data_IF_897829777047
#
_entry.id   IF_897829777047
#
_cell.length_a   1.000
_cell.length_b   1.000
_cell.length_c   1.000
_cell.angle_alpha   90.00
_cell.angle_beta   90.00
_cell.angle_gamma   90.00
#
_symmetry.space_group_name_H-M   'P 1'
#
loop_
_entity.id
_entity.type
_entity.pdbx_description
1 polymer ?
#
# COMPACT_ATOMS: atom_id res chain seq x y z
N UNK A 1 13.74 -23.78 -16.77
CA UNK A 1 14.52 -22.21 -16.76
C UNK A 1 13.60 -21.17 -15.85
N UNK A 2 14.32 -20.70 -15.38
CA UNK A 2 13.47 -19.50 -14.30
C UNK A 2 13.52 -18.68 -14.80
N UNK A 3 11.78 -18.12 -14.70
CA UNK A 3 11.53 -16.96 -14.67
C UNK A 3 11.18 -15.86 -13.21
N UNK A 4 12.27 -14.74 -13.74
CA UNK A 4 12.15 -13.68 -13.13
C UNK A 4 10.70 -13.23 -13.09
N UNK A 5 10.48 -13.22 -11.83
CA UNK A 5 9.69 -12.17 -11.29
C UNK A 5 10.09 -10.66 -11.14
N UNK A 6 9.77 -10.40 -12.60
CA UNK A 6 9.81 -8.87 -12.08
C UNK A 6 8.55 -7.93 -12.07
N UNK A 7 8.55 -7.14 -11.37
CA UNK A 7 7.51 -6.56 -11.38
C UNK A 7 7.24 -5.60 -11.93
N UNK A 8 5.84 -5.88 -12.67
CA UNK A 8 5.08 -5.05 -13.24
C UNK A 8 4.62 -3.78 -13.52
N UNK A 9 4.81 -2.96 -12.30
CA UNK A 9 5.22 -1.45 -12.15
C UNK A 9 6.14 -1.21 -11.04
N UNK A 10 6.58 -0.20 -11.19
CA UNK A 10 7.74 0.31 -10.39
C UNK A 10 7.25 0.82 -9.18
N UNK A 11 7.67 0.71 -7.97
CA UNK A 11 7.19 1.40 -6.66
C UNK A 11 8.15 2.85 -6.61
N UNK A 12 6.62 3.68 -6.23
CA UNK A 12 6.83 4.91 -6.24
C UNK A 12 7.00 5.33 -4.47
N UNK A 13 7.51 6.30 -3.99
CA UNK A 13 7.75 6.73 -2.80
C UNK A 13 5.80 7.18 -2.58
N UNK A 14 5.82 7.13 -1.48
CA UNK A 14 4.02 7.23 -0.79
C UNK A 14 4.07 6.85 0.53
N UNK A 15 3.97 8.30 1.24
CA UNK A 15 3.99 7.60 2.58
C UNK A 15 2.89 8.77 2.96
N UNK A 16 1.84 7.92 3.49
CA UNK A 16 0.61 8.83 3.49
C UNK A 16 0.12 7.36 4.61
N UNK A 17 -1.15 7.69 5.34
CA UNK A 17 -1.70 7.42 6.63
C UNK A 17 -2.70 5.73 6.05
N UNK A 18 -2.54 4.80 6.39
CA UNK A 18 -3.41 3.08 6.01
C UNK A 18 -3.71 2.69 7.15
N UNK A 19 -4.87 2.04 7.63
CA UNK A 19 -5.39 1.34 7.96
C UNK A 19 -5.84 0.13 7.73
N UNK A 20 -5.32 -1.16 8.32
CA UNK A 20 -5.45 -2.47 7.96
C UNK A 20 -5.77 -3.68 8.74
N UNK A 21 -6.01 -4.75 8.79
CA UNK A 21 -6.34 -5.73 9.54
C UNK A 21 -7.04 -6.62 9.06
N UNK A 22 -7.27 -8.12 9.87
CA UNK A 22 -7.49 -9.34 9.24
C UNK A 22 -8.90 -9.07 8.57
N UNK A 23 -9.75 -8.91 9.09
CA UNK A 23 -11.41 -8.45 9.04
C UNK A 23 -11.74 -6.81 8.86
N UNK A 24 -11.22 -6.37 9.49
CA UNK A 24 -11.38 -4.86 9.77
C UNK A 24 -10.58 -4.26 9.73
N UNK A 25 -10.49 -2.67 8.99
CA UNK A 25 -9.07 -1.86 8.76
C UNK A 25 -8.85 -1.53 10.44
N UNK A 26 -8.41 -1.81 11.54
CA UNK A 26 -8.16 -1.55 12.66
C UNK A 26 -7.19 -1.13 13.32
N UNK A 27 -5.95 -1.40 12.45
CA UNK A 27 -4.27 -0.86 12.77
C UNK A 27 -4.44 0.11 12.34
N UNK A 28 -3.24 0.97 12.71
CA UNK A 28 -2.97 2.31 11.90
C UNK A 28 -1.63 2.11 11.28
N UNK A 29 -1.28 2.69 10.05
CA UNK A 29 0.29 2.57 9.24
C UNK A 29 0.51 3.72 8.99
N UNK A 30 1.47 3.60 8.40
CA UNK A 30 1.81 4.62 7.16
C UNK A 30 2.94 3.56 6.29
N UNK A 31 2.40 3.89 5.27
CA UNK A 31 3.10 3.30 3.74
C UNK A 31 4.23 4.14 3.76
N UNK A 32 5.13 3.21 2.97
CA UNK A 32 6.80 3.57 2.84
C UNK A 32 6.72 3.61 0.94
N UNK A 33 5.89 2.73 0.29
CA UNK A 33 5.59 3.14 -1.22
C UNK A 33 4.93 2.45 -1.42
N UNK A 34 4.77 2.60 -3.00
CA UNK A 34 3.25 1.74 -3.56
C UNK A 34 3.03 1.59 -4.90
N UNK A 35 3.00 0.41 -5.46
CA UNK A 35 2.15 0.19 -6.52
C UNK A 35 1.29 -0.68 -6.85
N UNK A 36 0.72 -0.61 -8.19
CA UNK A 36 -0.71 -1.69 -8.16
C UNK A 36 -0.43 -2.85 -7.70
N UNK A 37 0.88 -3.74 -7.42
CA UNK A 37 0.96 -5.05 -7.06
C UNK A 37 1.27 -5.01 -5.34
N UNK A 38 1.58 -4.01 -4.60
CA UNK A 38 1.90 -4.28 -3.48
C UNK A 38 2.41 -3.15 -2.92
N UNK A 39 2.73 -2.94 -1.69
CA UNK A 39 3.26 -1.94 -0.81
C UNK A 39 3.75 -1.92 0.35
N UNK A 40 4.76 -1.35 1.01
CA UNK A 40 5.57 -1.62 2.32
C UNK A 40 4.93 -0.85 3.66
N UNK A 41 4.94 -0.98 4.28
CA UNK A 41 3.90 -0.33 5.38
C UNK A 41 4.81 -0.56 6.55
N UNK A 42 4.60 0.56 7.58
CA UNK A 42 5.40 0.73 9.07
C UNK A 42 4.34 0.89 9.64
N UNK A 43 4.58 0.00 10.94
CA UNK A 43 3.52 0.39 12.15
C UNK A 43 3.80 -0.31 13.77
N UNK A 44 3.27 -0.14 14.26
CA UNK A 44 3.26 -0.63 15.53
C UNK A 44 2.88 -2.27 15.93
N UNK A 45 2.31 -2.39 14.79
CA UNK A 45 1.34 -3.83 14.94
C UNK A 45 1.94 -4.34 13.42
N UNK A 46 2.55 -5.56 13.67
CA UNK A 46 3.11 -6.13 12.53
C UNK A 46 1.90 -7.71 12.50
N UNK A 47 1.12 -8.13 11.17
CA UNK A 47 0.48 -8.96 10.99
C UNK A 47 1.43 -9.93 10.71
N UNK A 48 0.90 -11.49 10.89
CA UNK A 48 1.15 -13.03 10.36
C UNK A 48 1.67 -12.93 9.11
N UNK A 49 2.66 -13.15 8.85
CA UNK A 49 3.04 -13.25 7.14
C UNK A 49 1.94 -14.42 6.64
N UNK A 50 1.96 -14.36 5.44
CA UNK A 50 0.56 -15.21 4.62
C UNK A 50 -0.83 -15.15 5.09
N UNK A 51 -1.23 -14.20 6.15
CA UNK A 51 -2.27 -14.02 6.55
C UNK A 51 -3.25 -12.78 5.20
N UNK A 52 -4.65 -13.08 5.23
CA UNK A 52 -5.19 -12.07 4.34
C UNK A 52 -5.24 -10.93 4.96
N UNK A 53 -5.45 -9.93 4.25
CA UNK A 53 -5.95 -8.41 4.99
C UNK A 53 -6.48 -7.78 4.07
N UNK A 54 -7.38 -6.52 4.93
CA UNK A 54 -7.09 -5.37 4.07
C UNK A 54 -6.78 -4.58 4.57
N UNK A 55 -6.71 -3.56 3.57
CA UNK A 55 -5.77 -2.42 3.60
C UNK A 55 -7.01 -1.36 3.50
N UNK A 56 -7.07 -0.04 4.45
CA UNK A 56 -7.28 1.43 2.87
C UNK A 56 -6.29 2.17 3.43
N UNK A 57 -6.24 2.40 1.87
CA UNK A 57 -5.15 3.62 1.79
C UNK A 57 -5.58 5.17 1.64
N UNK A 58 -5.15 6.03 2.12
CA UNK A 58 -5.64 7.46 2.20
C UNK A 58 -4.93 8.48 1.20
N UNK A 59 -5.91 8.63 0.93
CA UNK A 59 -5.26 9.33 0.02
C UNK A 59 -6.24 10.64 -0.68
N UNK A 60 -5.06 12.24 -1.13
CA UNK A 60 -5.58 13.12 -1.27
C UNK A 60 -5.53 13.59 -2.70
N UNK A 61 -6.52 13.70 -3.00
CA UNK A 61 -6.76 14.62 -4.51
C UNK A 61 -7.03 16.15 -4.51
N UNK A 62 -6.79 16.35 -4.65
CA UNK A 62 -6.74 18.39 -5.20
C UNK A 62 -8.01 18.14 -6.64
N UNK A 63 -8.84 18.95 -6.24
CA UNK A 63 -10.28 18.82 -7.24
C UNK A 63 -9.51 20.37 -8.19
N UNK A 64 -10.78 20.71 -8.88
CA UNK A 64 -10.79 21.60 -10.28
C UNK A 64 -10.80 23.00 -9.30
N UNK A 65 -11.36 23.19 -8.04
CA UNK A 65 -11.54 24.45 -7.37
C UNK A 65 -9.99 24.58 -6.22
N UNK A 66 -9.32 23.36 -6.39
CA UNK A 66 -7.58 23.62 -5.53
C UNK A 66 -8.03 23.34 -4.02
N UNK A 67 -9.27 22.80 -3.84
CA UNK A 67 -9.55 22.46 -2.70
C UNK A 67 -8.75 20.62 -2.41
N UNK A 68 -8.72 20.36 -0.84
CA UNK A 68 -8.05 18.97 -1.18
C UNK A 68 -9.35 18.22 -0.89
N UNK A 69 -9.23 16.78 -1.07
CA UNK A 69 -10.18 16.29 -0.74
C UNK A 69 -9.53 14.52 -0.69
N UNK A 70 -9.68 14.09 1.17
CA UNK A 70 -9.64 12.97 1.22
C UNK A 70 -10.21 11.07 0.65
N UNK A 71 -9.81 10.47 0.41
CA UNK A 71 -10.44 9.41 -0.23
C UNK A 71 -9.89 8.42 0.42
N UNK A 72 -10.36 7.39 0.56
CA UNK A 72 -10.05 5.86 0.95
C UNK A 72 -9.93 4.97 -0.41
N UNK A 73 -9.09 4.33 -0.58
CA UNK A 73 -9.07 3.17 -1.22
C UNK A 73 -8.59 2.20 -0.94
N UNK A 74 -9.88 0.99 -0.56
CA UNK A 74 -9.75 -0.28 -0.10
C UNK A 74 -9.21 -1.12 -1.00
N UNK A 75 -8.33 -2.15 -1.03
CA UNK A 75 -7.46 -3.35 -1.25
C UNK A 75 -7.59 -4.04 -0.59
N UNK A 76 -7.41 -5.25 -0.80
CA UNK A 76 -7.48 -6.64 -0.19
C UNK A 76 -5.99 -6.89 -0.42
N UNK A 77 -5.18 -7.11 0.57
CA UNK A 77 -3.90 -8.19 -0.01
C UNK A 77 -3.16 -9.52 1.33
N UNK A 78 -2.25 -9.81 0.83
CA UNK A 78 -1.56 -10.99 1.57
C UNK A 78 -0.20 -10.14 2.43
N UNK A 79 0.20 -10.23 4.03
CA UNK A 79 1.11 -10.25 4.81
C UNK A 79 2.02 -11.15 3.58
N UNK A 80 3.25 -10.80 2.68
CA UNK A 80 4.26 -11.37 2.57
C UNK A 80 5.70 -11.76 3.16
N UNK A 81 5.68 -10.91 3.94
CA UNK A 81 7.04 -10.78 5.03
C UNK A 81 6.32 -9.84 6.38
N UNK A 82 7.12 -9.82 7.34
CA UNK A 82 7.30 -9.01 8.46
C UNK A 82 8.23 -9.06 9.28
N UNK A 83 8.80 -7.74 9.86
CA UNK A 83 9.78 -7.69 11.08
C UNK A 83 9.48 -6.82 12.03
N UNK A 84 9.83 -7.06 12.83
CA UNK A 84 9.14 -6.74 14.17
C UNK A 84 10.59 -6.39 15.30
N UNK A 85 10.52 -5.34 15.11
CA UNK A 85 11.90 -4.30 16.26
C UNK A 85 11.70 -3.76 17.69
N UNK A 86 12.59 -4.59 18.46
CA UNK A 86 11.96 -4.11 20.27
C UNK A 86 11.78 -2.63 19.96
N UNK A 87 12.79 -1.77 19.47
CA UNK A 87 12.57 -0.32 19.76
C UNK A 87 12.20 0.47 18.83
N UNK A 88 11.69 -0.42 17.94
CA UNK A 88 11.37 0.49 16.18
C UNK A 88 9.53 0.07 15.55
N UNK A 89 9.13 0.73 15.17
CA UNK A 89 7.69 0.19 14.60
C UNK A 89 8.20 -1.15 13.41
N UNK A 90 7.53 -1.91 13.84
CA UNK A 90 7.07 -3.03 12.53
C UNK A 90 7.28 -2.69 11.38
N UNK A 91 7.72 -3.29 10.25
CA UNK A 91 7.26 -3.34 9.00
C UNK A 91 6.90 -4.73 8.00
N UNK A 92 6.18 -4.09 7.33
CA UNK A 92 5.81 -5.49 6.72
C UNK A 92 5.54 -4.84 5.13
N UNK A 93 5.47 -6.29 4.38
CA UNK A 93 5.47 -6.03 3.04
C UNK A 93 4.18 -6.81 2.61
N UNK A 94 3.22 -6.05 1.64
CA UNK A 94 1.76 -6.43 1.31
C UNK A 94 2.07 -7.00 -0.22
N UNK A 95 1.38 -7.45 -1.15
CA UNK A 95 0.92 -8.01 -1.96
C UNK A 95 -0.36 -8.33 -2.01
N UNK A 96 -0.94 -6.61 -3.50
CA UNK A 96 -2.18 -7.18 -3.01
C UNK A 96 -3.16 -8.64 -3.91
N UNK A 97 -3.52 -8.76 -3.30
CA UNK A 97 -4.74 -10.12 -4.50
C UNK A 97 -4.82 -9.46 -5.53
N UNK A 98 -5.68 -8.31 -5.92
CA UNK A 98 -6.19 -7.75 -7.31
C UNK A 98 -5.97 -6.90 -7.77
N UNK A 99 -5.93 -6.62 -9.19
CA UNK A 99 -6.11 -5.10 -9.61
C UNK A 99 -6.95 -4.61 -9.38
N UNK A 100 -7.00 -3.21 -9.11
CA UNK A 100 -7.89 -2.78 -8.09
C UNK A 100 -7.62 -0.85 -9.08
N UNK A 101 -9.06 -1.12 -9.88
CA UNK A 101 -8.44 0.41 -11.09
C UNK A 101 -8.46 1.36 -10.08
N UNK A 102 -9.16 1.82 -9.61
CA UNK A 102 -9.01 3.17 -8.90
C UNK A 102 -7.38 3.37 -7.97
N UNK A 103 -6.74 2.10 -7.92
CA UNK A 103 -5.74 2.06 -7.37
C UNK A 103 -4.55 2.68 -8.41
N UNK A 104 -4.92 2.05 -9.36
CA UNK A 104 -3.79 2.13 -10.86
C UNK A 104 -3.93 3.45 -11.06
N UNK A 105 -5.07 3.85 -11.19
CA UNK A 105 -5.24 5.26 -11.86
C UNK A 105 -4.43 6.20 -11.15
N UNK A 106 -4.91 5.75 -9.52
CA UNK A 106 -3.89 6.94 -8.71
C UNK A 106 -2.22 6.50 -8.83
N UNK A 107 -1.91 5.38 -9.16
CA UNK A 107 -0.70 5.35 -9.07
C UNK A 107 -0.20 6.11 -10.07
N UNK A 108 -1.23 5.80 -11.56
CA UNK A 108 -0.69 6.13 -12.81
C UNK A 108 -0.57 7.89 -13.04
N UNK A 109 -1.51 8.33 -12.14
CA UNK A 109 -1.04 9.88 -11.86
C UNK A 109 0.08 10.72 -10.98
N UNK A 110 0.88 9.36 -10.26
CA UNK A 110 1.68 10.21 -8.97
C UNK A 110 3.03 9.47 -10.02
N UNK A 111 3.18 8.60 -11.23
CA UNK A 111 4.57 8.78 -11.98
C UNK A 111 4.68 9.58 -12.65
N UNK A 112 6.08 10.00 -12.30
CA UNK A 112 6.75 11.23 -13.42
C UNK A 112 6.54 10.74 -15.13
N UNK A 113 6.15 11.53 -16.00
CA UNK A 113 6.00 11.38 -17.34
C UNK A 113 7.45 11.49 -17.50
N UNK A 114 7.67 10.21 -18.05
CA UNK A 114 8.75 9.97 -19.12
C UNK A 114 8.93 10.73 -20.30
N UNK A 115 9.65 10.79 -21.02
CA UNK A 115 9.92 11.96 -22.44
C UNK A 115 10.22 11.10 -23.08
#
# INVERSE_FOLDING_TARGET
MSIKQKRSYRRIYFTEKVKFGYDKPIYNGMSVDLSPDGMNVISDKALVPLSNIIIDIYVKKIKADHTEKLEIIRVEGEVIWGKHFPDAPSKMGIRFNNANEELIRFYKAKIPRSK
#
